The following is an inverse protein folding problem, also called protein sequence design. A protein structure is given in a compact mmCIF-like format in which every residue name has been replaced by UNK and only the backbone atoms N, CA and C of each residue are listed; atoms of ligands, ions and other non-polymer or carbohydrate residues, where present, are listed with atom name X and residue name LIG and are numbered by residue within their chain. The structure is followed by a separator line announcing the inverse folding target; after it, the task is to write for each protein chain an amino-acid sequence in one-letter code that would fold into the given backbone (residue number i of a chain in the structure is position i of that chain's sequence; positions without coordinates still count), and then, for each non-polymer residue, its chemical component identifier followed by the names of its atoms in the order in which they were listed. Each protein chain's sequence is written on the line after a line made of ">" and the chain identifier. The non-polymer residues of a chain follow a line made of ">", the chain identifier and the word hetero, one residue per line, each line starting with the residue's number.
data_IF_917581522134
#
_entry.id   IF_917581522134
#
_cell.length_a   1.000
_cell.length_b   1.000
_cell.length_c   1.000
_cell.angle_alpha   90.00
_cell.angle_beta   90.00
_cell.angle_gamma   90.00
#
_symmetry.space_group_name_H-M   'P 1'
#
loop_
_entity.id
_entity.type
_entity.pdbx_description
1 polymer ?
#
# COMPACT_ATOMS: atom_id res chain seq x y z
N UNK A 1 -5.78 10.15 -41.52
CA UNK A 1 -5.85 8.48 -40.58
C UNK A 1 -6.84 8.70 -39.48
N UNK A 2 -7.28 7.79 -39.08
CA UNK A 2 -8.55 8.65 -38.13
C UNK A 2 -8.33 7.85 -37.02
N UNK A 3 -8.67 8.82 -35.61
CA UNK A 3 -7.51 8.35 -33.99
C UNK A 3 -8.83 7.22 -34.16
N UNK A 4 -8.39 5.98 -33.70
CA UNK A 4 -9.10 4.83 -32.82
C UNK A 4 -10.24 6.12 -31.72
N UNK A 5 -11.37 5.65 -32.34
CA UNK A 5 -12.49 6.34 -31.41
C UNK A 5 -12.60 4.48 -30.35
N UNK A 6 -12.35 4.52 -29.65
CA UNK A 6 -12.15 3.49 -28.53
C UNK A 6 -13.95 3.69 -28.15
N UNK A 7 -14.17 1.80 -28.11
CA UNK A 7 -15.45 1.57 -28.30
C UNK A 7 -16.31 1.83 -27.27
N UNK A 8 -17.51 2.69 -27.18
CA UNK A 8 -18.42 3.23 -26.24
C UNK A 8 -18.85 1.78 -25.46
N UNK A 9 -18.50 1.70 -24.56
CA UNK A 9 -19.08 0.48 -23.74
C UNK A 9 -20.98 0.52 -23.25
N UNK A 10 -21.76 0.15 -22.79
CA UNK A 10 -23.09 -0.05 -23.14
C UNK A 10 -23.22 1.06 -21.39
N UNK A 11 -22.38 1.39 -20.67
CA UNK A 11 -22.65 2.43 -19.49
C UNK A 11 -22.26 3.70 -20.22
N UNK A 12 -21.55 4.21 -21.16
CA UNK A 12 -21.58 5.41 -22.06
C UNK A 12 -22.51 6.06 -22.35
N UNK A 13 -23.56 4.91 -22.95
CA UNK A 13 -24.85 5.57 -23.25
C UNK A 13 -25.72 5.23 -22.43
N UNK A 14 -25.65 4.55 -21.24
CA UNK A 14 -27.14 4.12 -20.20
C UNK A 14 -25.89 5.04 -18.95
N UNK A 15 -25.31 5.75 -18.48
CA UNK A 15 -24.71 6.18 -17.23
C UNK A 15 -25.70 5.58 -16.05
N UNK A 16 -24.71 5.13 -14.89
CA UNK A 16 -25.53 4.31 -13.58
C UNK A 16 -26.24 5.67 -12.92
N UNK A 17 -27.02 5.73 -12.62
CA UNK A 17 -27.44 6.73 -11.67
C UNK A 17 -26.66 7.05 -10.67
N UNK A 18 -26.01 8.58 -9.99
CA UNK A 18 -25.43 8.79 -9.31
C UNK A 18 -25.46 8.32 -8.04
N UNK A 19 -26.57 7.46 -7.38
CA UNK A 19 -26.78 6.94 -6.22
C UNK A 19 -26.34 5.62 -6.21
N UNK A 20 -26.15 4.99 -7.26
CA UNK A 20 -25.63 3.70 -7.97
C UNK A 20 -23.79 3.15 -8.32
N UNK A 21 -23.45 4.61 -8.11
CA UNK A 21 -22.33 4.86 -8.44
C UNK A 21 -21.49 4.41 -6.84
N UNK A 22 -20.80 3.72 -6.51
CA UNK A 22 -20.55 2.75 -5.26
C UNK A 22 -19.18 3.79 -5.11
N UNK A 23 -19.42 4.90 -3.88
CA UNK A 23 -18.05 5.52 -3.65
C UNK A 23 -17.49 4.09 -2.57
N UNK A 24 -16.42 4.16 -3.05
CA UNK A 24 -15.48 3.22 -1.34
C UNK A 24 -14.69 4.28 -0.93
N UNK A 25 -14.80 4.18 0.47
CA UNK A 25 -13.65 4.47 1.77
C UNK A 25 -12.78 3.90 2.12
N UNK A 26 -11.52 4.62 2.17
CA UNK A 26 -10.62 4.52 2.59
C UNK A 26 -10.32 5.01 3.82
N UNK A 27 -9.61 3.82 4.99
CA UNK A 27 -9.35 4.87 6.48
C UNK A 27 -8.09 4.15 6.98
N UNK A 28 -6.83 4.92 6.84
CA UNK A 28 -5.63 4.93 7.76
C UNK A 28 -5.86 5.14 9.19
N UNK A 29 -5.77 3.93 9.70
CA UNK A 29 -5.16 4.76 11.66
C UNK A 29 -4.28 4.06 11.79
N UNK A 30 -3.45 5.28 12.22
CA UNK A 30 -1.80 5.18 12.82
C UNK A 30 -1.64 5.89 14.21
N UNK A 31 -0.78 5.90 14.55
CA UNK A 31 0.11 6.39 16.53
C UNK A 31 -0.08 7.90 16.44
N UNK A 32 -0.34 8.48 15.06
CA UNK A 32 -0.50 10.03 14.97
C UNK A 32 -1.94 10.59 14.35
N UNK A 33 -2.34 9.44 13.23
CA UNK A 33 -3.32 10.35 12.82
C UNK A 33 -4.21 9.64 12.12
N UNK A 34 -5.63 9.76 11.74
CA UNK A 34 -6.51 8.89 11.15
C UNK A 34 -6.81 9.55 9.93
N UNK A 35 -6.29 9.02 8.94
CA UNK A 35 -6.77 9.46 7.33
C UNK A 35 -7.78 9.00 6.79
N UNK A 36 -8.81 9.29 6.10
CA UNK A 36 -9.48 9.02 4.95
C UNK A 36 -10.00 9.58 3.94
N UNK A 37 -10.06 8.59 2.60
CA UNK A 37 -10.83 8.97 1.65
C UNK A 37 -11.71 8.37 1.26
N UNK A 38 -12.36 8.89 0.45
CA UNK A 38 -13.29 8.72 -0.22
C UNK A 38 -13.67 8.53 -1.83
N UNK A 39 -13.46 7.65 -2.34
CA UNK A 39 -13.54 8.02 -3.89
C UNK A 39 -14.73 7.41 -4.61
N UNK A 40 -15.27 8.38 -5.76
CA UNK A 40 -16.36 7.93 -5.79
C UNK A 40 -15.55 7.42 -7.94
N UNK A 41 -16.19 6.56 -8.21
CA UNK A 41 -15.57 6.27 -9.57
C UNK A 41 -16.29 7.23 -10.61
N UNK A 42 -15.83 7.41 -11.51
CA UNK A 42 -16.63 8.27 -12.81
C UNK A 42 -17.33 7.67 -13.54
N UNK A 43 -18.23 8.23 -14.29
CA UNK A 43 -19.60 7.98 -15.13
C UNK A 43 -19.19 7.33 -16.19
N UNK A 44 -17.95 7.75 -16.72
CA UNK A 44 -17.54 7.68 -17.98
C UNK A 44 -15.66 6.96 -17.95
N UNK A 45 -15.68 6.04 -18.99
CA UNK A 45 -14.28 5.55 -18.18
C UNK A 45 -13.73 5.01 -16.74
N UNK A 46 -11.76 4.47 -16.35
CA UNK A 46 -12.03 4.00 -15.26
C UNK A 46 -11.58 4.49 -14.53
N UNK A 47 -11.46 6.26 -14.75
CA UNK A 47 -11.07 7.08 -13.37
C UNK A 47 -11.85 7.06 -12.29
N UNK A 48 -11.67 7.86 -11.40
CA UNK A 48 -12.28 8.22 -9.98
C UNK A 48 -12.03 9.60 -9.73
N UNK A 49 -13.11 10.07 -9.09
CA UNK A 49 -13.25 11.59 -8.55
C UNK A 49 -12.97 11.23 -7.06
N UNK A 50 -12.10 12.57 -6.23
CA UNK A 50 -11.87 12.18 -5.21
C UNK A 50 -13.84 13.06 -3.94
N UNK A 51 -14.09 12.38 -3.49
CA UNK A 51 -15.77 13.07 -3.03
C UNK A 51 -15.13 13.46 -1.99
N UNK A 52 -14.22 12.91 -1.01
CA UNK A 52 -14.21 13.54 0.01
C UNK A 52 -13.03 13.14 0.80
N UNK A 53 -11.78 14.25 1.89
CA UNK A 53 -10.65 13.01 2.32
C UNK A 53 -10.77 13.97 3.84
N UNK A 54 -10.27 13.55 4.89
CA UNK A 54 -9.78 14.25 5.90
C UNK A 54 -8.94 13.47 6.55
N UNK A 55 -7.94 14.25 7.06
CA UNK A 55 -6.65 14.00 8.50
C UNK A 55 -7.34 14.61 9.69
N UNK A 56 -7.24 13.68 10.66
CA UNK A 56 -7.52 14.18 12.21
C UNK A 56 -6.71 13.18 12.53
N UNK A 57 -5.89 14.36 13.90
CA UNK A 57 -4.73 13.78 14.66
C UNK A 57 -5.16 12.91 15.79
N UNK A 58 -4.12 11.83 16.11
CA UNK A 58 -4.50 10.93 17.33
C UNK A 58 -3.74 11.55 18.74
N UNK A 59 -3.75 12.21 19.23
CA UNK A 59 -3.07 13.32 20.21
C UNK A 59 -2.45 11.97 21.71
N UNK A 60 -3.19 11.36 21.76
CA UNK A 60 -3.13 9.72 22.97
C UNK A 60 -2.39 8.59 22.12
N UNK A 61 -2.14 8.64 20.78
CA UNK A 61 -1.90 7.19 20.36
C UNK A 61 -2.29 6.30 20.25
N UNK A 62 -3.65 6.30 21.02
CA UNK A 62 -4.55 5.20 21.36
C UNK A 62 -5.28 5.46 19.97
N UNK A 63 -5.24 4.11 19.64
CA UNK A 63 -6.30 4.18 17.88
C UNK A 63 -7.24 3.86 19.05
N UNK A 64 -8.22 5.04 18.90
CA UNK A 64 -9.52 5.45 19.39
C UNK A 64 -10.75 5.34 18.18
N UNK A 65 -11.82 4.32 18.66
CA UNK A 65 -12.90 4.53 18.42
C UNK A 65 -13.93 5.46 18.17
N UNK A 66 -13.38 6.66 19.26
CA UNK A 66 -13.96 7.62 18.68
C UNK A 66 -13.87 8.56 17.74
N UNK A 67 -12.58 8.51 17.05
CA UNK A 67 -12.14 8.95 15.93
C UNK A 67 -12.94 8.60 14.83
N UNK A 68 -13.34 7.25 14.37
CA UNK A 68 -13.86 6.49 13.48
C UNK A 68 -15.25 6.97 14.00
N UNK A 69 -16.24 7.19 14.93
CA UNK A 69 -17.49 7.77 15.00
C UNK A 69 -17.27 8.88 14.68
N UNK A 70 -16.50 9.74 14.90
CA UNK A 70 -16.67 11.20 14.61
C UNK A 70 -16.56 11.22 12.78
N UNK A 71 -15.51 10.30 12.05
CA UNK A 71 -15.57 10.02 10.31
C UNK A 71 -17.01 9.35 9.79
N UNK A 72 -17.44 8.51 10.68
CA UNK A 72 -18.88 7.80 10.19
C UNK A 72 -20.04 8.99 10.46
N UNK A 73 -20.40 9.57 11.48
CA UNK A 73 -21.34 10.51 11.71
C UNK A 73 -21.30 11.75 10.72
N UNK A 74 -19.65 12.16 10.52
CA UNK A 74 -19.93 13.63 9.75
C UNK A 74 -19.79 13.41 7.66
N UNK A 75 -19.96 11.74 7.12
CA UNK A 75 -19.77 11.29 6.05
C UNK A 75 -20.18 10.50 6.05
N UNK A 76 -20.77 9.81 6.88
CA UNK A 76 -22.09 8.97 6.28
C UNK A 76 -21.69 7.55 6.36
N UNK A 77 -20.00 7.06 6.15
CA UNK A 77 -19.61 5.99 6.37
C UNK A 77 -19.98 4.54 6.83
N UNK A 78 -20.20 4.05 6.35
CA UNK A 78 -21.29 2.23 6.87
C UNK A 78 -20.00 1.29 6.66
N UNK A 79 -19.35 1.39 5.45
CA UNK A 79 -18.39 0.68 5.02
C UNK A 79 -17.07 0.98 4.59
N UNK A 80 -15.84 0.32 4.91
CA UNK A 80 -14.61 0.79 4.34
C UNK A 80 -13.52 -0.12 4.16
N UNK A 81 -12.62 0.06 3.21
CA UNK A 81 -11.25 -0.26 3.24
C UNK A 81 -10.56 0.38 4.55
N UNK A 82 -9.57 -0.67 5.09
CA UNK A 82 -9.01 -0.42 5.85
C UNK A 82 -7.11 -1.06 6.16
N UNK A 83 -6.30 0.06 6.24
CA UNK A 83 -4.67 -0.42 6.21
C UNK A 83 -4.70 -1.13 8.02
N UNK A 84 -3.91 -2.06 7.50
CA UNK A 84 -3.36 -3.00 9.37
C UNK A 84 -1.97 -2.53 9.09
N UNK A 85 -0.94 -1.85 10.22
CA UNK A 85 0.06 -1.60 10.66
C UNK A 85 1.35 -2.77 10.07
N UNK A 86 1.86 -2.44 9.05
CA UNK A 86 2.98 -2.98 8.72
C UNK A 86 3.89 -4.30 9.47
N UNK A 87 3.87 -3.24 10.74
CA UNK A 87 5.09 -3.84 12.27
C UNK A 87 3.95 -4.81 12.77
N UNK A 88 2.86 -4.70 12.55
CA UNK A 88 2.32 -6.39 13.15
C UNK A 88 1.88 -7.24 11.99
N UNK A 89 2.72 -7.16 10.92
CA UNK A 89 2.29 -8.57 9.60
C UNK A 89 3.73 -8.87 9.21
N UNK A 90 3.56 -9.88 8.75
CA UNK A 90 5.01 -10.58 8.62
C UNK A 90 4.81 -11.07 7.22
N UNK A 91 5.87 -10.58 5.95
CA UNK A 91 6.00 -10.67 4.57
C UNK A 91 7.04 -11.28 4.30
N UNK A 92 6.61 -12.19 3.52
CA UNK A 92 7.56 -13.16 2.90
C UNK A 92 7.19 -13.21 1.62
N UNK A 93 8.48 -13.91 0.68
CA UNK A 93 8.33 -14.52 -0.91
C UNK A 93 9.15 -16.11 -0.71
N UNK A 94 8.01 -16.88 -1.47
CA UNK A 94 8.65 -17.98 -1.43
C UNK A 94 8.37 -18.46 -2.88
N UNK A 95 8.77 -19.69 -3.13
CA UNK A 95 8.14 -20.12 -4.33
C UNK A 95 7.62 -21.82 -4.09
N UNK A 96 6.88 -22.62 -4.52
CA UNK A 96 6.11 -23.49 -4.44
C UNK A 96 6.10 -24.54 -5.44
N UNK A 97 5.69 -25.49 -5.57
CA UNK A 97 5.48 -26.35 -6.53
C UNK A 97 4.20 -25.93 -7.66
N UNK A 98 3.85 -26.33 -8.61
CA UNK A 98 2.58 -25.53 -9.11
C UNK A 98 1.35 -26.62 -8.92
N UNK A 99 0.57 -25.74 -8.69
CA UNK A 99 -0.78 -26.56 -7.99
C UNK A 99 -2.14 -25.93 -8.61
N UNK A 100 -3.19 -26.14 -8.88
CA UNK A 100 -4.61 -25.86 -9.61
C UNK A 100 -4.97 -24.69 -8.64
N UNK A 101 -5.68 -23.58 -8.47
CA UNK A 101 -5.60 -22.21 -7.83
C UNK A 101 -6.09 -23.05 -6.57
N UNK A 102 -7.51 -24.28 -7.01
CA UNK A 102 -7.97 -24.64 -5.64
C UNK A 102 -7.64 -25.02 -4.60
N UNK A 103 -6.48 -25.38 -4.92
CA UNK A 103 -5.45 -25.88 -3.88
C UNK A 103 -4.24 -25.38 -3.32
N UNK A 104 -4.39 -23.88 -3.72
CA UNK A 104 -3.44 -22.59 -4.28
C UNK A 104 -3.15 -22.58 -2.69
N UNK A 105 -4.25 -22.06 -1.87
CA UNK A 105 -4.45 -21.85 -0.87
C UNK A 105 -4.09 -22.96 0.63
N UNK A 106 -4.28 -23.75 0.40
CA UNK A 106 -3.79 -25.24 1.50
C UNK A 106 -2.32 -25.55 1.05
N UNK A 107 -1.77 -25.27 -0.31
CA UNK A 107 -0.33 -25.10 -0.18
C UNK A 107 0.87 -24.10 0.28
N UNK A 108 0.17 -22.73 0.19
CA UNK A 108 0.41 -21.73 0.68
C UNK A 108 0.31 -21.47 2.50
N UNK A 109 -1.10 -22.19 2.84
CA UNK A 109 -1.00 -22.58 4.83
C UNK A 109 0.28 -23.36 4.92
N UNK A 110 0.38 -24.61 4.40
CA UNK A 110 1.93 -25.19 4.86
C UNK A 110 2.83 -24.49 4.94
N UNK A 111 3.45 -23.65 4.14
CA UNK A 111 4.72 -23.14 4.57
C UNK A 111 4.91 -22.19 5.48
N UNK A 112 3.42 -21.99 5.56
CA UNK A 112 3.73 -20.68 6.97
C UNK A 112 4.51 -21.11 8.16
N UNK A 113 4.10 -22.35 8.34
CA UNK A 113 4.39 -22.64 9.97
C UNK A 113 6.29 -22.60 10.02
N UNK A 114 6.74 -22.61 9.02
CA UNK A 114 7.90 -22.96 8.52
C UNK A 114 8.92 -21.31 8.69
N UNK A 115 7.93 -20.02 7.99
CA UNK A 115 8.39 -18.72 7.33
C UNK A 115 8.12 -17.61 8.66
N UNK A 116 6.86 -17.92 9.18
CA UNK A 116 6.26 -16.82 9.82
C UNK A 116 6.45 -17.19 11.88
N UNK A 117 6.51 -16.46 12.60
CA UNK A 117 6.98 -16.92 14.05
C UNK A 117 5.09 -16.75 14.41
N UNK A 118 4.23 -17.14 13.70
CA UNK A 118 3.18 -17.51 14.52
C UNK A 118 2.12 -18.92 13.61
N UNK A 119 1.76 -19.58 14.52
CA UNK A 119 0.57 -20.80 14.46
C UNK A 119 0.17 -20.00 13.11
N UNK A 120 -0.38 -21.22 11.97
CA UNK A 120 -1.87 -20.91 11.08
C UNK A 120 -3.27 -21.08 12.14
N UNK A 121 -3.12 -21.61 12.78
CA UNK A 121 -4.23 -21.55 13.54
C UNK A 121 -4.52 -20.41 14.51
N UNK A 122 -3.37 -19.33 14.53
CA UNK A 122 -3.48 -18.54 15.22
C UNK A 122 -3.28 -16.91 14.09
N UNK A 123 -3.19 -17.34 13.27
CA UNK A 123 -2.96 -16.32 12.29
C UNK A 123 -4.05 -15.73 10.99
N UNK A 124 -4.01 -15.05 10.38
CA UNK A 124 -4.81 -14.70 9.49
C UNK A 124 -4.01 -14.28 7.88
N UNK A 125 -4.02 -14.97 6.84
CA UNK A 125 -2.96 -14.86 6.01
C UNK A 125 -3.78 -14.49 4.20
N UNK A 126 -2.92 -14.08 3.74
CA UNK A 126 -3.33 -13.52 2.10
C UNK A 126 -1.77 -13.83 1.21
N UNK A 127 -2.18 -13.86 -0.22
CA UNK A 127 -0.92 -14.19 -0.58
C UNK A 127 -1.43 -13.71 -2.47
N UNK A 128 0.13 -12.50 -3.07
CA UNK A 128 -0.09 -12.50 -4.02
C UNK A 128 0.86 -13.56 -4.98
N UNK A 129 0.21 -13.71 -6.47
CA UNK A 129 1.04 -14.15 -7.03
C UNK A 129 2.16 -13.53 -7.90
N UNK A 130 3.53 -13.51 -7.89
CA UNK A 130 4.29 -12.64 -8.54
C UNK A 130 4.76 -13.63 -9.54
N UNK A 131 4.59 -14.36 -10.21
CA UNK A 131 4.96 -15.03 -11.19
C UNK A 131 4.83 -16.79 -11.42
N UNK A 132 3.66 -17.04 -12.33
CA UNK A 132 3.16 -18.46 -12.56
C UNK A 132 3.99 -18.74 -13.76
N UNK A 133 5.08 -19.87 -13.33
CA UNK A 133 5.67 -20.89 -14.31
C UNK A 133 5.28 -22.07 -15.08
N UNK A 134 4.21 -22.59 -15.61
CA UNK A 134 3.50 -23.78 -16.09
C UNK A 134 4.19 -24.43 -16.39
N UNK A 135 5.57 -24.27 -17.06
CA UNK A 135 6.77 -25.19 -18.10
C UNK A 135 8.12 -25.70 -16.39
N UNK A 136 7.79 -24.68 -15.89
CA UNK A 136 8.77 -25.00 -14.90
C UNK A 136 8.01 -25.73 -13.71
N UNK A 137 6.70 -25.98 -13.80
CA UNK A 137 6.01 -26.19 -12.81
C UNK A 137 6.12 -25.32 -11.22
N UNK A 138 5.96 -24.35 -11.25
CA UNK A 138 6.42 -23.42 -10.42
C UNK A 138 5.73 -22.44 -9.87
N UNK A 139 5.07 -22.20 -9.13
CA UNK A 139 4.48 -20.29 -8.58
C UNK A 139 5.24 -19.79 -7.89
N UNK A 140 5.90 -18.41 -7.87
CA UNK A 140 6.48 -17.72 -6.85
C UNK A 140 5.38 -16.60 -6.55
N UNK A 141 5.28 -16.58 -5.07
CA UNK A 141 4.34 -15.79 -4.62
C UNK A 141 5.22 -14.96 -3.12
N UNK A 142 4.37 -13.92 -2.94
CA UNK A 142 4.12 -13.22 -1.72
C UNK A 142 3.02 -13.17 -0.93
N UNK A 143 3.42 -13.68 0.27
CA UNK A 143 2.42 -14.30 1.27
C UNK A 143 2.74 -13.39 2.56
N UNK A 144 1.70 -12.95 3.12
CA UNK A 144 1.36 -11.70 4.49
C UNK A 144 0.95 -12.48 5.35
N UNK A 145 1.33 -12.78 6.56
CA UNK A 145 0.51 -13.13 7.88
C UNK A 145 0.56 -12.33 8.85
N UNK A 146 -0.68 -11.96 9.47
CA UNK A 146 -0.75 -11.44 10.57
C UNK A 146 -1.78 -11.92 11.59
N UNK A 147 -1.23 -11.58 13.02
CA UNK A 147 -1.93 -12.61 14.19
C UNK A 147 -3.46 -12.19 14.33
N UNK A 148 -4.05 -13.57 14.16
CA UNK A 148 -5.82 -13.01 14.76
C UNK A 148 -5.93 -12.22 15.70
N UNK A 149 -5.33 -12.03 16.51
CA UNK A 149 -5.27 -11.18 17.77
C UNK A 149 -5.14 -9.38 17.48
N UNK A 150 -4.26 -9.56 16.07
CA UNK A 150 -4.52 -7.83 15.40
C UNK A 150 -5.53 -7.78 14.62
N UNK A 151 -5.86 -8.85 14.04
CA UNK A 151 -7.01 -8.40 13.00
C UNK A 151 -8.16 -8.19 14.00
N UNK A 152 -8.41 -8.96 14.98
CA UNK A 152 -9.65 -8.82 15.89
C UNK A 152 -10.24 -7.40 16.72
N UNK A 153 -8.67 -7.06 17.07
CA UNK A 153 -8.35 -5.83 17.30
C UNK A 153 -9.26 -4.69 16.49
N UNK A 154 -8.69 -4.53 15.16
CA UNK A 154 -8.98 -3.71 14.66
C UNK A 154 -10.60 -4.04 13.98
N UNK A 155 -10.80 -4.84 14.01
CA UNK A 155 -12.57 -5.14 13.52
C UNK A 155 -13.23 -4.39 15.07
N UNK A 156 -12.94 -4.82 16.03
CA UNK A 156 -13.52 -4.22 17.02
C UNK A 156 -13.44 -3.05 17.25
N UNK A 157 -12.80 -2.41 17.12
CA UNK A 157 -12.69 -0.67 16.52
C UNK A 157 -13.58 -0.36 15.48
N UNK A 158 -14.05 -0.83 14.67
CA UNK A 158 -14.08 -0.34 13.30
C UNK A 158 -15.74 -0.51 13.40
N UNK A 159 -16.10 -1.73 13.92
CA UNK A 159 -17.67 -1.95 14.35
C UNK A 159 -17.74 -1.28 15.74
N UNK A 160 -17.14 -0.95 16.88
CA UNK A 160 -17.48 0.08 17.60
C UNK A 160 -17.68 1.42 17.22
N UNK A 161 -17.09 1.87 16.28
CA UNK A 161 -18.06 2.86 15.04
C UNK A 161 -19.14 2.86 14.27
N UNK A 162 -19.48 1.74 14.51
CA UNK A 162 -21.07 1.53 13.72
C UNK A 162 -20.40 1.78 12.12
N UNK A 163 -19.02 1.34 11.68
CA UNK A 163 -18.28 0.75 10.35
C UNK A 163 -18.09 -0.84 10.01
N UNK A 164 -18.40 -1.35 9.66
CA UNK A 164 -17.95 -2.40 8.66
C UNK A 164 -16.54 -2.09 7.82
N UNK A 165 -15.88 -3.24 8.37
CA UNK A 165 -14.40 -3.44 7.24
C UNK A 165 -14.76 -4.29 6.23
N UNK A 166 -14.32 -3.64 4.56
CA UNK A 166 -14.93 -4.51 3.99
C UNK A 166 -13.76 -5.27 3.88
N UNK A 167 -12.10 -5.15 3.70
CA UNK A 167 -11.28 -5.11 3.64
C UNK A 167 -10.31 -4.78 4.60
N UNK A 168 -9.03 -6.02 4.77
CA UNK A 168 -8.24 -5.01 5.45
C UNK A 168 -6.49 -5.25 4.46
N UNK A 169 -5.95 -4.20 3.92
CA UNK A 169 -4.85 -4.46 3.37
C UNK A 169 -3.42 -3.79 4.47
N UNK A 170 -2.31 -4.53 3.78
CA UNK A 170 -1.22 -4.11 4.92
C UNK A 170 -0.58 -2.74 4.05
N UNK A 171 -0.28 -1.56 4.81
CA UNK A 171 0.25 -0.46 4.49
C UNK A 171 1.08 -0.07 3.33
N UNK A 172 1.70 -1.22 3.42
CA UNK A 172 3.18 -1.18 2.00
C UNK A 172 2.21 -1.97 0.66
N UNK A 173 1.10 -2.84 0.85
CA UNK A 173 0.22 -3.08 -0.38
C UNK A 173 -0.44 -1.77 -0.88
N UNK A 174 -1.05 -1.43 0.26
CA UNK A 174 -1.99 0.16 -0.35
C UNK A 174 -1.15 1.34 -0.95
N UNK A 175 -0.19 1.48 -0.32
CA UNK A 175 1.34 2.74 -0.83
C UNK A 175 1.36 1.86 -1.96
N UNK A 176 1.57 0.91 -2.65
CA UNK A 176 2.38 0.80 -3.95
C UNK A 176 1.11 0.57 -4.57
N UNK A 177 0.22 0.30 -4.82
CA UNK A 177 -1.33 0.84 -5.35
C UNK A 177 -1.46 1.68 -5.96
N UNK A 178 -1.32 2.87 -5.40
CA UNK A 178 -1.40 3.86 -5.68
C UNK A 178 -0.24 4.81 -6.21
N UNK A 179 1.00 4.32 -6.00
CA UNK A 179 2.28 5.10 -6.85
C UNK A 179 3.39 3.52 -7.39
N UNK A 180 2.73 2.96 -7.70
CA UNK A 180 3.56 1.90 -8.92
C UNK A 180 2.77 2.08 -10.26
N UNK A 181 3.04 2.28 -11.42
CA UNK A 181 2.89 2.54 -12.50
C UNK A 181 1.99 1.15 -12.44
N UNK A 182 0.80 0.62 -13.51
CA UNK A 182 0.22 -0.06 -13.86
C UNK A 182 1.33 -0.69 -15.25
N UNK A 183 1.31 -1.78 -14.68
CA UNK A 183 2.43 -2.43 -15.97
C UNK A 183 3.51 -2.35 -15.92
N UNK A 184 4.17 -1.53 -14.70
CA UNK A 184 5.84 -1.17 -14.60
C UNK A 184 6.07 -2.25 -13.62
N UNK A 185 6.92 -3.03 -14.09
CA UNK A 185 7.52 -4.80 -13.84
C UNK A 185 9.00 -4.72 -12.98
N UNK A 186 9.34 -3.62 -13.21
CA UNK A 186 10.71 -2.84 -12.77
C UNK A 186 10.52 -3.23 -10.89
N UNK A 187 11.85 -3.47 -10.46
CA UNK A 187 12.17 -3.18 -8.92
C UNK A 187 12.29 -1.84 -8.67
N UNK A 188 11.53 -1.45 -7.31
CA UNK A 188 11.15 -0.21 -7.03
C UNK A 188 11.25 -0.24 -5.21
N UNK A 189 12.16 0.59 -4.82
CA UNK A 189 11.78 0.72 -3.03
C UNK A 189 11.13 2.09 -3.05
N UNK A 190 10.04 1.69 -2.21
CA UNK A 190 9.08 2.83 -1.47
C UNK A 190 9.44 3.06 -0.50
N UNK A 191 9.92 4.86 -0.13
CA UNK A 191 10.00 4.98 1.28
C UNK A 191 8.91 5.82 1.71
N UNK A 192 8.45 4.49 2.39
CA UNK A 192 6.82 5.76 3.61
C UNK A 192 7.49 6.19 4.94
N UNK A 193 7.50 7.32 4.25
CA UNK A 193 8.54 8.75 5.91
C UNK A 193 7.12 9.26 6.37
N UNK A 194 7.19 8.38 7.82
CA UNK A 194 6.07 8.62 8.91
C UNK A 194 6.57 9.79 10.25
N UNK A 195 6.10 9.68 10.85
CA UNK A 195 6.05 10.44 11.79
C UNK A 195 7.16 10.05 13.37
N UNK A 196 6.74 8.70 13.12
CA UNK A 196 7.37 8.34 14.20
C UNK A 196 7.89 6.62 13.85
N UNK A 197 7.74 6.46 12.60
CA UNK A 197 8.05 5.17 11.43
C UNK A 197 8.81 5.44 10.10
N UNK A 198 9.35 5.02 9.70
CA UNK A 198 9.96 4.88 8.14
C UNK A 198 9.67 3.57 7.67
N UNK A 199 8.72 3.41 6.39
CA UNK A 199 8.82 1.84 5.58
C UNK A 199 9.80 2.14 4.60
N UNK A 200 9.79 0.78 4.43
CA UNK A 200 10.80 0.35 3.02
C UNK A 200 10.15 -0.54 2.51
N UNK A 201 10.06 -0.72 1.15
CA UNK A 201 9.00 -2.00 0.63
C UNK A 201 9.45 -1.56 -0.56
N UNK A 202 9.65 -3.13 -1.40
CA UNK A 202 10.58 -3.43 -2.40
C UNK A 202 9.30 -4.22 -3.12
N UNK A 203 9.00 -3.14 -4.69
CA UNK A 203 8.30 -4.12 -4.92
C UNK A 203 8.80 -4.48 -6.45
N UNK A 204 8.63 -5.51 -7.07
CA UNK A 204 8.68 -5.70 -8.30
C UNK A 204 7.41 -6.61 -8.84
N UNK A 205 7.41 -6.88 -10.03
CA UNK A 205 6.65 -7.34 -11.03
C UNK A 205 5.10 -6.81 -10.31
N UNK A 206 4.94 -5.33 -9.86
CA UNK A 206 3.61 -5.01 -9.23
C UNK A 206 3.16 -5.29 -8.26
N UNK A 207 4.16 -6.50 -7.03
CA UNK A 207 3.38 -7.11 -6.21
C UNK A 207 4.74 -6.82 -4.78
N UNK A 208 4.74 -6.42 -4.32
CA UNK A 208 5.50 -5.61 -2.54
C UNK A 208 5.94 -7.53 -2.43
N UNK A 209 7.25 -7.29 -2.36
CA UNK A 209 7.99 -8.84 -2.04
C UNK A 209 8.77 -8.49 -1.05
N UNK A 210 9.27 -7.22 -0.43
CA UNK A 210 9.50 -7.10 0.90
C UNK A 210 8.98 -6.03 1.83
N UNK A 211 8.67 -6.24 3.06
CA UNK A 211 8.79 -4.77 3.92
C UNK A 211 9.71 -4.81 5.13
N UNK A 212 10.20 -3.79 5.85
CA UNK A 212 10.91 -3.07 6.85
C UNK A 212 10.42 -1.93 7.34
N UNK A 213 10.16 -1.82 8.66
CA UNK A 213 9.23 -0.66 9.27
C UNK A 213 10.07 -0.17 10.24
N UNK A 214 11.22 0.30 10.54
CA UNK A 214 12.15 0.87 11.80
C UNK A 214 11.39 2.05 12.62
N UNK A 215 11.53 1.93 13.64
CA UNK A 215 10.68 3.00 14.16
C UNK A 215 11.76 4.17 14.63
N UNK A 216 12.19 4.35 13.20
CA UNK A 216 12.85 5.90 12.95
C UNK A 216 11.86 6.37 11.89
N UNK A 217 11.24 7.78 12.91
CA UNK A 217 10.15 9.12 12.58
C UNK A 217 11.28 10.27 11.70
N UNK A 218 10.06 10.99 11.44
CA UNK A 218 10.90 12.53 11.10
C UNK A 218 10.35 13.30 11.66
N UNK A 219 10.96 13.84 13.32
CA UNK A 219 10.79 14.18 14.30
C UNK A 219 10.30 15.89 13.65
N UNK A 220 9.69 16.05 14.51
CA UNK A 220 8.65 17.55 14.00
C UNK A 220 9.47 18.64 13.47
N UNK A 221 10.63 18.44 14.18
CA UNK A 221 12.21 19.64 14.27
C UNK A 221 12.88 19.71 12.84
N UNK A 222 14.09 20.44 12.70
CA UNK A 222 14.89 20.36 11.63
C UNK A 222 16.31 19.21 12.01
N UNK A 223 16.08 19.00 12.72
CA UNK A 223 17.27 17.84 13.07
C UNK A 223 17.54 16.79 12.97
N UNK A 224 16.63 16.03 12.75
CA UNK A 224 16.40 14.71 11.47
C UNK A 224 17.48 13.57 12.60
N UNK A 225 17.25 13.66 14.03
CA UNK A 225 18.33 12.73 14.35
C UNK A 225 18.34 10.85 14.05
N UNK A 226 17.60 10.83 13.21
CA UNK A 226 17.71 9.48 12.79
C UNK A 226 17.53 9.44 11.23
N UNK A 227 18.42 10.12 10.36
CA UNK A 227 19.03 10.44 9.08
C UNK A 227 19.73 9.56 8.83
N UNK A 228 20.92 9.10 9.98
CA UNK A 228 21.99 8.42 9.67
C UNK A 228 21.14 6.63 9.59
N UNK A 229 20.72 6.36 10.66
CA UNK A 229 19.87 5.16 10.83
C UNK A 229 19.14 4.73 9.66
N UNK A 230 18.27 6.10 9.21
CA UNK A 230 17.32 5.82 7.78
C UNK A 230 18.29 5.60 6.66
N UNK A 231 19.54 5.65 6.65
CA UNK A 231 20.98 5.75 5.70
C UNK A 231 21.19 4.28 6.00
N UNK A 232 21.25 4.32 7.35
CA UNK A 232 22.07 2.77 7.22
C UNK A 232 20.62 1.30 7.02
N UNK A 233 19.70 1.55 7.34
CA UNK A 233 18.63 1.09 7.11
C UNK A 233 18.01 0.57 5.44
N UNK A 234 18.55 2.03 4.40
CA UNK A 234 18.29 1.61 3.13
C UNK A 234 19.22 1.23 2.67
N UNK A 235 20.32 1.29 3.00
CA UNK A 235 21.93 0.45 2.91
C UNK A 235 21.20 -0.85 2.86
N UNK A 236 20.63 -1.48 4.17
CA UNK A 236 20.46 -2.81 4.26
C UNK A 236 19.76 -3.60 3.54
N UNK A 237 18.77 -2.55 3.47
CA UNK A 237 17.51 -3.06 1.85
C UNK A 237 18.08 -3.31 0.50
N UNK A 238 19.29 -2.38 -0.05
CA UNK A 238 19.99 -2.66 -1.41
C UNK A 238 20.62 -3.82 -1.08
N UNK A 239 21.64 -4.39 -0.28
CA UNK A 239 22.29 -4.95 0.31
C UNK A 239 21.64 -6.27 0.11
N UNK A 240 20.29 -6.37 0.88
CA UNK A 240 19.68 -8.07 1.03
C UNK A 240 19.01 -8.01 -0.45
N UNK A 241 18.04 -6.86 -1.26
CA UNK A 241 17.77 -6.87 -2.50
C UNK A 241 18.61 -7.31 -3.61
N UNK A 242 19.78 -7.10 -3.36
CA UNK A 242 21.01 -7.26 -4.54
C UNK A 242 21.88 -8.70 -4.60
N UNK A 243 21.66 -9.17 -3.35
CA UNK A 243 22.50 -10.59 -2.94
C UNK A 243 21.29 -11.79 -3.61
N UNK A 244 20.40 -11.14 -4.31
CA UNK A 244 19.61 -12.57 -4.73
C UNK A 244 20.18 -12.38 -6.23
N UNK A 245 19.39 -14.20 -6.52
CA UNK A 245 20.35 -14.68 -7.67
C UNK A 245 19.12 -15.66 -8.23
N UNK A 246 19.05 -15.49 -9.11
CA UNK A 246 18.06 -16.54 -10.22
C UNK A 246 18.45 -18.01 -9.91
N UNK A 247 17.72 -18.91 -10.91
CA UNK A 247 18.16 -20.16 -10.59
C UNK A 247 19.58 -20.75 -11.04
N UNK A 248 19.73 -20.13 -12.02
CA UNK A 248 20.96 -20.44 -12.61
C UNK A 248 22.40 -19.76 -12.60
N UNK A 249 22.13 -18.94 -10.75
CA UNK A 249 22.83 -17.97 -10.02
C UNK A 249 23.33 -16.80 -10.30
N UNK A 250 22.68 -16.16 -11.15
CA UNK A 250 22.97 -14.99 -12.18
C UNK A 250 22.43 -14.00 -11.10
N UNK A 251 22.64 -12.57 -11.21
CA UNK A 251 21.70 -11.46 -10.59
C UNK A 251 20.51 -11.16 -10.90
N UNK A 252 19.37 -11.54 -10.28
CA UNK A 252 18.12 -11.06 -10.21
C UNK A 252 18.41 -9.27 -10.65
N UNK A 253 17.06 -8.78 -11.08
CA UNK A 253 16.56 -7.63 -11.40
C UNK A 253 17.14 -6.88 -9.84
N UNK A 254 17.89 -5.70 -9.99
CA UNK A 254 18.49 -4.42 -8.65
C UNK A 254 17.54 -3.51 -9.00
N UNK A 255 17.06 -2.46 -7.90
CA UNK A 255 16.29 -1.77 -7.44
C UNK A 255 16.93 -0.60 -8.65
N UNK A 256 16.04 -0.59 -8.87
CA UNK A 256 16.02 0.86 -10.38
C UNK A 256 15.45 2.02 -10.25
N UNK A 257 14.46 2.51 -9.24
CA UNK A 257 14.17 3.41 -8.73
C UNK A 257 13.63 3.86 -7.31
N UNK A 258 13.99 4.93 -6.39
CA UNK A 258 13.73 5.09 -5.12
C UNK A 258 12.46 5.93 -5.27
N UNK A 259 11.09 5.37 -4.78
CA UNK A 259 9.57 6.22 -4.68
C UNK A 259 9.53 6.90 -3.09
N UNK A 260 9.38 7.80 -3.08
CA UNK A 260 9.07 8.85 -1.66
C UNK A 260 8.11 8.88 -1.27
N UNK A 261 7.05 8.70 -0.55
CA UNK A 261 5.61 9.10 0.06
C UNK A 261 5.83 9.28 1.78
N UNK A 262 4.69 9.56 2.15
CA UNK A 262 4.22 9.70 3.37
C UNK A 262 4.80 11.04 3.66
N UNK A 263 4.05 11.98 4.84
CA UNK A 263 4.06 13.55 5.17
C UNK A 263 5.35 13.91 5.29
N UNK A 264 6.70 13.15 5.61
CA UNK A 264 7.98 13.80 5.80
C UNK A 264 9.01 13.55 3.78
N UNK A 265 8.33 13.21 3.06
CA UNK A 265 8.37 13.36 2.01
C UNK A 265 8.29 14.87 1.45
N UNK A 266 7.61 15.36 2.07
CA UNK A 266 7.69 17.02 2.07
C UNK A 266 8.68 17.78 2.29
N UNK A 267 9.53 17.24 3.06
CA UNK A 267 10.63 17.92 3.52
C UNK A 267 11.58 17.81 3.08
N UNK A 268 11.90 18.56 1.38
CA UNK A 268 12.94 18.82 0.55
C UNK A 268 14.66 18.37 0.95
N UNK A 269 14.78 18.76 2.22
CA UNK A 269 15.79 19.01 2.68
C UNK A 269 15.97 17.95 3.45
N UNK A 270 15.50 17.32 4.04
CA UNK A 270 15.15 16.19 4.49
C UNK A 270 15.43 14.88 3.27
N UNK A 271 14.82 15.38 2.25
CA UNK A 271 15.04 14.18 1.44
C UNK A 271 16.40 14.41 0.72
N UNK A 272 16.98 14.94 0.38
CA UNK A 272 18.24 15.47 -0.40
C UNK A 272 18.93 14.80 0.38
N UNK A 273 19.20 15.33 2.38
CA UNK A 273 19.95 14.92 2.81
C UNK A 273 20.19 12.82 3.04
N UNK A 274 18.94 12.60 3.19
CA UNK A 274 18.84 11.42 3.22
C UNK A 274 19.23 10.58 1.95
N UNK A 275 19.13 11.13 0.45
CA UNK A 275 19.35 10.38 -0.68
C UNK A 275 20.83 10.70 -1.26
N UNK A 276 21.46 11.61 -0.75
CA UNK A 276 22.65 12.08 -1.17
C UNK A 276 23.70 11.38 -1.23
N UNK A 277 23.70 9.99 -0.69
CA UNK A 277 24.71 9.09 -1.57
C UNK A 277 23.59 7.62 -1.50
N UNK A 278 22.80 8.08 -2.48
CA UNK A 278 22.05 7.04 -3.44
C UNK A 278 22.53 6.85 -4.94
N UNK A 279 23.22 5.99 -5.03
CA UNK A 279 23.82 6.58 -6.79
C UNK A 279 21.84 5.73 -7.61
N UNK A 280 20.75 5.33 -6.97
CA UNK A 280 19.92 4.98 -7.46
C UNK A 280 19.10 6.39 -7.91
N UNK A 281 18.17 6.40 -8.59
CA UNK A 281 17.31 8.09 -8.80
C UNK A 281 16.50 7.54 -8.29
N UNK A 282 15.70 8.57 -7.72
CA UNK A 282 14.37 9.10 -6.63
C UNK A 282 13.60 9.84 -7.16
N UNK A 283 12.58 10.00 -7.06
CA UNK A 283 11.34 10.76 -6.60
C UNK A 283 10.31 10.54 -6.08
N UNK A 284 9.72 11.55 -5.77
CA UNK A 284 8.23 12.06 -5.04
C UNK A 284 7.41 11.49 -5.57
N UNK A 285 6.28 10.33 -4.93
CA UNK A 285 5.66 9.66 -4.95
C UNK A 285 4.72 10.49 -5.45
N UNK A 286 3.73 10.34 -6.97
CA UNK A 286 2.35 11.04 -7.08
C UNK A 286 1.16 9.78 -6.90
N UNK A 287 0.79 10.23 -6.09
CA UNK A 287 0.09 9.40 -5.33
C UNK A 287 -1.57 9.15 -5.85
N UNK A 288 -1.78 10.38 -6.79
CA UNK A 288 -2.84 10.25 -7.74
C UNK A 288 -2.84 9.38 -9.29
N UNK A 289 -1.42 8.53 -9.43
CA UNK A 289 -1.11 8.20 -10.56
C UNK A 289 -2.14 7.32 -11.09
N UNK A 290 -2.97 5.99 -10.22
CA UNK A 290 -3.54 5.30 -10.70
C UNK A 290 -4.72 5.58 -10.51
N UNK A 291 -5.46 6.87 -10.18
CA UNK A 291 -6.89 7.34 -9.74
C UNK A 291 -7.17 7.73 -10.74
N UNK A 292 -6.78 9.05 -11.75
CA UNK A 292 -7.56 8.90 -13.16
C UNK A 292 -7.00 9.61 -14.37
N UNK A 293 -7.17 9.11 -15.59
CA UNK A 293 -5.87 9.38 -16.65
C UNK A 293 -5.94 10.80 -17.01
N UNK A 294 -7.05 11.72 -16.47
CA UNK A 294 -7.58 13.21 -17.04
C UNK A 294 -7.00 13.96 -16.05
N UNK A 295 -6.30 13.41 -14.91
CA UNK A 295 -6.07 14.29 -13.74
C UNK A 295 -6.45 15.78 -13.46
N UNK A 296 -7.80 15.64 -14.25
CA UNK A 296 -8.49 16.78 -13.60
C UNK A 296 -8.92 16.82 -12.13
N UNK A 297 -9.16 16.16 -11.56
CA UNK A 297 -9.49 15.90 -9.70
C UNK A 297 -8.66 16.54 -8.61
N UNK A 298 -7.13 16.46 -9.34
CA UNK A 298 -5.91 16.79 -8.63
C UNK A 298 -5.68 18.05 -7.06
N UNK A 299 -7.34 18.93 -7.56
CA UNK A 299 -7.40 19.91 -7.21
C UNK A 299 -7.57 20.66 -5.45
N UNK A 300 -8.25 19.12 -4.96
CA UNK A 300 -8.44 19.42 -3.15
C UNK A 300 -7.17 19.36 -2.14
N UNK A 301 -6.82 19.00 -2.77
CA UNK A 301 -5.49 18.77 -1.66
C UNK A 301 -3.87 18.73 -2.32
N UNK A 302 -3.31 19.95 -1.06
CA UNK A 302 -1.76 20.24 -1.73
C UNK A 302 -1.03 19.27 -2.16
N UNK A 303 0.04 18.80 -2.98
CA UNK A 303 0.82 17.97 -3.36
C UNK A 303 1.55 17.56 -2.07
N UNK A 304 1.89 18.45 -1.33
CA UNK A 304 2.80 18.12 -0.15
C UNK A 304 2.06 17.50 0.73
N UNK A 305 0.86 17.68 0.82
CA UNK A 305 0.00 16.93 1.89
C UNK A 305 -0.36 15.91 1.80
N UNK A 306 -0.73 15.32 0.19
CA UNK A 306 -1.83 14.36 -0.65
C UNK A 306 -0.25 13.26 -0.47
N UNK A 307 0.84 13.16 -0.16
CA UNK A 307 2.30 12.50 0.03
C UNK A 307 1.88 11.51 0.90
N UNK A 308 0.98 12.04 1.87
CA UNK A 308 0.36 11.09 3.28
C UNK A 308 -0.32 10.38 3.16
N UNK A 309 -1.48 10.74 1.47
CA UNK A 309 -2.42 9.82 1.67
C UNK A 309 -2.80 8.52 0.53
N UNK A 310 -1.04 8.36 0.43
CA UNK A 310 -1.13 7.48 -0.33
C UNK A 310 -1.07 5.90 0.05
N UNK A 311 -1.78 5.57 0.89
CA UNK A 311 -2.24 4.33 1.91
C UNK A 311 -3.49 4.36 1.51
N UNK A 312 -4.06 5.56 1.59
CA UNK A 312 -5.54 5.67 2.33
C UNK A 312 -5.92 6.07 0.76
N UNK A 313 -5.47 6.16 -0.01
CA UNK A 313 -6.13 6.37 -1.95
C UNK A 313 -5.39 4.96 -2.26
N UNK A 314 -3.83 4.22 -2.02
CA UNK A 314 -4.46 3.05 -2.33
C UNK A 314 -5.60 1.98 -1.93
N UNK A 315 -6.08 1.94 -0.62
CA UNK A 315 -7.18 0.87 -0.32
C UNK A 315 -8.27 1.21 -1.34
N UNK A 316 -8.50 2.36 -1.42
CA UNK A 316 -10.02 2.58 -2.36
C UNK A 316 -9.68 1.78 -3.86
N UNK A 317 -8.38 2.30 -4.47
CA UNK A 317 -8.21 1.85 -6.11
C UNK A 317 -8.31 0.16 -5.62
N UNK A 318 -8.59 -0.25 -7.08
CA UNK A 318 -9.31 -1.78 -7.86
C UNK A 318 -7.86 -2.39 -7.19
N UNK A 319 -7.58 -3.59 -6.86
CA UNK A 319 -6.82 -4.47 -7.17
C UNK A 319 -6.86 -4.90 -8.65
N UNK A 320 -5.16 -5.08 -8.52
CA UNK A 320 -4.77 -5.27 -10.34
C UNK A 320 -5.05 -6.55 -10.26
N UNK A 321 -5.45 -7.35 -11.49
CA UNK A 321 -5.64 -8.74 -12.05
C UNK A 321 -4.57 -9.03 -12.53
#
# INVERSE_FOLDING_TARGET
>A
MIPLLGQKTFLDLFPAPEFLLLSTAGIAVTDTDTKFVQLQREIFGDGFKLANSSKIDNPQGIIESNVLKKLSSRYGIRYAHAVLPEEKAYLFTTTIGWVPPLGLKDAVAFIIEENAPVSLAESVFDFEIIREDENAGEIKLSVSVVPKSVVSTYVEIFESALITPISFDLESQAIARAVIHRGDKRPHLIINLSLKKTGFYVVEEEVVQFSTTPAYGIDEGDSYPSLNDLKAEMRKVFVFWNARTDKSGKPEKKIEKVILCGLGASKTDFVEKLMSESEVPYALADVWLNMSPSRSHVAEIPFDESLGYASVIGLVLPRGR
#
